data_IF_724590188750
#
_entry.id   IF_724590188750
#
_cell.length_a   1.000
_cell.length_b   1.000
_cell.length_c   1.000
_cell.angle_alpha   90.00
_cell.angle_beta   90.00
_cell.angle_gamma   90.00
#
_symmetry.space_group_name_H-M   'P 1'
#
loop_
_entity.id
_entity.type
_entity.pdbx_description
1 polymer ?
#
# COMPACT_ATOMS: atom_id res chain seq x y z
N UNK A 1 -4.51 14.00 27.81
CA UNK A 1 -3.35 14.52 26.37
C UNK A 1 -3.77 13.06 25.50
N UNK A 2 -4.91 14.11 24.03
CA UNK A 2 -5.51 13.25 23.54
C UNK A 2 -4.20 12.43 22.70
N UNK A 3 -4.14 11.29 22.25
CA UNK A 3 -3.99 10.07 21.73
C UNK A 3 -5.03 10.23 20.33
N UNK A 4 -4.39 10.96 19.62
CA UNK A 4 -4.99 10.77 18.47
C UNK A 4 -4.43 9.33 17.89
N UNK A 5 -5.49 8.93 18.30
CA UNK A 5 -5.21 7.27 16.90
C UNK A 5 -4.99 7.01 15.63
N UNK A 6 -4.19 6.99 15.07
CA UNK A 6 -3.92 6.59 13.38
C UNK A 6 -4.92 5.38 13.09
N UNK A 7 -5.99 6.75 11.75
CA UNK A 7 -6.90 6.29 11.54
C UNK A 7 -6.51 5.40 10.45
N UNK A 8 -6.59 3.86 10.83
CA UNK A 8 -6.16 2.99 9.78
C UNK A 8 -7.82 2.96 8.84
N UNK A 9 -7.15 3.20 7.29
CA UNK A 9 -8.36 3.06 6.40
C UNK A 9 -7.37 1.75 5.34
N UNK A 10 -8.54 0.61 5.31
CA UNK A 10 -8.10 -0.86 4.73
C UNK A 10 -8.83 -0.65 3.43
N UNK A 11 -8.43 -0.35 2.06
CA UNK A 11 -9.53 -0.68 0.79
C UNK A 11 -8.80 -1.84 0.38
N UNK A 12 -9.95 -2.61 -0.22
CA UNK A 12 -9.81 -3.46 -0.96
C UNK A 12 -10.50 -3.14 -2.07
N UNK A 13 -9.42 -2.96 -3.39
CA UNK A 13 -9.65 -2.44 -4.75
C UNK A 13 -10.20 -3.43 -5.19
N UNK A 14 -11.23 -3.61 -5.76
CA UNK A 14 -11.52 -4.38 -6.77
C UNK A 14 -13.07 -3.70 -7.36
N UNK A 15 -13.32 -3.49 -8.80
CA UNK A 15 -14.96 -3.01 -9.10
C UNK A 15 -15.17 -4.16 -9.68
N UNK A 16 -16.65 -4.34 -9.34
CA UNK A 16 -17.53 -5.03 -9.96
C UNK A 16 -18.40 -4.38 -10.73
N UNK A 17 -18.81 -5.19 -12.02
CA UNK A 17 -19.75 -4.98 -13.01
C UNK A 17 -20.41 -6.55 -13.66
N UNK A 18 -21.87 -6.49 -13.46
CA UNK A 18 -22.54 -7.08 -14.29
C UNK A 18 -22.07 -8.50 -13.24
N UNK A 19 -21.81 -8.92 -12.44
CA UNK A 19 -21.18 -9.93 -11.06
C UNK A 19 -20.47 -9.87 -11.43
N UNK A 20 -18.98 -9.82 -12.68
CA UNK A 20 -18.10 -9.63 -12.75
C UNK A 20 -16.55 -8.98 -11.94
N UNK A 21 -15.79 -9.64 -10.91
CA UNK A 21 -14.70 -8.53 -10.39
C UNK A 21 -13.69 -8.50 -11.90
N UNK A 22 -13.51 -7.11 -12.00
CA UNK A 22 -12.17 -6.41 -12.72
C UNK A 22 -11.13 -5.75 -11.96
N UNK A 23 -9.97 -6.66 -12.20
CA UNK A 23 -8.78 -6.28 -11.53
C UNK A 23 -8.14 -5.14 -11.69
N UNK A 24 -6.96 -4.46 -11.20
CA UNK A 24 -6.44 -3.12 -11.79
C UNK A 24 -6.92 -2.40 -11.59
N UNK A 25 -8.10 -1.89 -10.71
CA UNK A 25 -8.93 -0.95 -11.06
C UNK A 25 -9.64 -0.09 -9.71
N UNK A 26 -9.97 0.71 -9.66
CA UNK A 26 -10.82 0.87 -7.72
C UNK A 26 -12.13 1.50 -8.58
N UNK A 27 -13.58 0.85 -8.04
CA UNK A 27 -14.75 0.91 -8.39
C UNK A 27 -14.83 2.72 -7.91
N UNK A 28 -15.80 2.77 -9.10
CA UNK A 28 -16.11 4.67 -8.64
C UNK A 28 -16.98 4.99 -7.34
N UNK A 29 -17.49 4.03 -6.46
CA UNK A 29 -18.48 4.32 -5.17
C UNK A 29 -17.07 3.96 -4.53
N UNK A 30 -16.51 2.70 -4.48
CA UNK A 30 -15.28 2.72 -3.55
C UNK A 30 -14.31 4.07 -3.74
N UNK A 31 -13.84 4.72 -4.69
CA UNK A 31 -13.47 6.40 -4.76
C UNK A 31 -13.84 6.90 -4.17
N UNK A 32 -15.24 7.42 -4.07
CA UNK A 32 -16.17 8.23 -3.60
C UNK A 32 -16.15 8.10 -1.81
N UNK A 33 -16.13 7.09 -1.60
CA UNK A 33 -16.17 6.52 -0.55
C UNK A 33 -14.86 6.96 0.55
N UNK A 34 -13.54 6.53 -0.35
CA UNK A 34 -11.87 7.02 -0.03
C UNK A 34 -12.23 8.17 0.32
N UNK A 35 -12.28 9.14 -0.85
CA UNK A 35 -12.59 10.75 -0.64
C UNK A 35 -13.17 11.01 0.53
N UNK A 36 -14.31 10.65 0.89
CA UNK A 36 -14.98 11.08 2.03
C UNK A 36 -13.77 10.76 3.22
N UNK A 37 -13.43 9.14 3.48
CA UNK A 37 -12.78 9.17 4.76
C UNK A 37 -11.70 9.68 5.04
N UNK A 38 -10.58 9.86 3.54
CA UNK A 38 -9.76 10.69 3.62
C UNK A 38 -9.61 12.37 4.16
N UNK A 39 -10.60 13.11 3.92
CA UNK A 39 -11.51 14.26 4.14
C UNK A 39 -11.39 14.19 6.08
N UNK A 40 -12.07 12.83 6.26
CA UNK A 40 -12.69 12.96 8.10
C UNK A 40 -10.80 12.79 8.90
N UNK A 41 -10.06 12.01 8.14
CA UNK A 41 -9.02 11.92 8.90
C UNK A 41 -7.80 13.14 8.15
N UNK A 42 -7.96 14.18 7.91
CA UNK A 42 -7.04 14.74 7.19
C UNK A 42 -5.90 15.78 8.64
N UNK A 43 -6.05 15.58 9.71
CA UNK A 43 -5.84 16.21 10.34
C UNK A 43 -4.90 14.99 11.07
N UNK A 44 -4.81 13.87 11.06
CA UNK A 44 -4.20 13.06 11.71
C UNK A 44 -2.87 13.10 10.99
N UNK A 45 -1.82 12.36 12.19
CA UNK A 45 -0.34 12.79 11.63
C UNK A 45 0.32 11.86 10.37
N UNK A 46 -0.52 10.57 10.59
CA UNK A 46 -0.15 9.23 9.69
C UNK A 46 -1.42 8.69 9.34
N UNK A 47 -1.38 8.32 7.75
CA UNK A 47 -2.28 7.85 6.89
C UNK A 47 -1.84 6.58 6.37
N UNK A 48 -2.38 5.67 6.76
CA UNK A 48 -1.81 4.36 5.81
C UNK A 48 -3.07 3.43 5.17
N UNK A 49 -2.57 3.33 4.16
CA UNK A 49 -3.43 2.44 2.87
C UNK A 49 -3.29 1.77 2.86
N UNK A 50 -3.98 0.46 2.83
CA UNK A 50 -3.71 -0.83 2.13
C UNK A 50 -4.49 -0.89 0.63
N UNK A 51 -3.34 -1.95 0.27
CA UNK A 51 -4.17 -2.08 -1.01
C UNK A 51 -3.86 -3.40 -1.65
N UNK A 52 -4.45 -4.40 -1.98
CA UNK A 52 -3.43 -5.49 -2.70
C UNK A 52 -2.31 -5.33 -3.61
N UNK A 53 -3.36 -5.00 -5.03
CA UNK A 53 -2.04 -4.54 -6.12
C UNK A 53 -1.55 -3.16 -6.02
N UNK A 54 -0.34 -3.49 -6.26
CA UNK A 54 0.67 -2.44 -6.17
C UNK A 54 -0.14 -1.04 -7.03
N UNK A 55 -0.26 0.76 -7.03
CA UNK A 55 -0.02 1.57 -8.12
C UNK A 55 0.50 1.49 -8.94
N UNK A 56 2.00 1.32 -8.33
CA UNK A 56 3.22 0.78 -9.56
C UNK A 56 3.95 -0.76 -9.44
N UNK A 57 4.01 -1.41 -9.81
CA UNK A 57 4.51 -2.90 -9.82
C UNK A 57 5.80 -2.21 -10.10
N UNK A 58 6.92 -3.12 -9.29
CA UNK A 58 8.78 -3.31 -10.15
C UNK A 58 8.97 -4.50 -10.51
N UNK A 59 7.92 -5.28 -10.70
CA UNK A 59 8.65 -6.52 -11.05
C UNK A 59 7.20 -7.58 -12.09
N UNK A 60 7.21 -8.35 -12.04
CA UNK A 60 6.53 -9.82 -12.47
C UNK A 60 4.96 -9.10 -12.88
N UNK A 61 4.23 -8.51 -12.26
CA UNK A 61 3.00 -7.83 -12.32
C UNK A 61 2.40 -6.41 -13.31
N UNK A 62 3.85 -5.66 -13.40
CA UNK A 62 3.79 -4.80 -13.97
C UNK A 62 2.80 -4.64 -15.79
N UNK A 63 1.93 -3.98 -15.41
CA UNK A 63 0.44 -4.09 -16.69
C UNK A 63 -0.32 -4.95 -16.21
N UNK A 64 -0.30 -6.03 -14.92
CA UNK A 64 -1.18 -6.69 -14.12
C UNK A 64 -1.71 -5.78 -12.87
N UNK A 65 -1.33 -4.95 -12.65
CA UNK A 65 -1.95 -4.63 -11.63
C UNK A 65 -3.09 -3.51 -11.51
N UNK A 66 -2.99 -2.23 -10.76
CA UNK A 66 -3.75 -1.16 -10.70
C UNK A 66 -3.03 -0.11 -11.91
N UNK A 67 -1.73 -0.34 -12.37
CA UNK A 67 -1.05 0.17 -13.47
C UNK A 67 -1.54 0.03 -14.80
N UNK A 68 -2.64 -1.53 -14.60
CA UNK A 68 -3.46 -2.33 -15.99
C UNK A 68 -4.68 -1.05 -16.79
N UNK A 69 -5.01 -0.03 -16.07
CA UNK A 69 -6.04 0.86 -16.38
C UNK A 69 -5.25 2.47 -15.84
N UNK A 70 -4.33 3.17 -16.84
CA UNK A 70 -3.27 4.09 -16.59
C UNK A 70 -4.22 5.22 -15.88
N UNK A 71 -5.27 5.90 -16.49
CA UNK A 71 -6.20 6.87 -15.74
C UNK A 71 -6.48 6.60 -14.48
N UNK A 72 -7.95 5.47 -14.50
CA UNK A 72 -7.67 5.02 -12.95
C UNK A 72 -7.01 4.86 -11.96
N UNK A 73 -5.66 4.94 -12.32
CA UNK A 73 -4.82 5.03 -11.06
C UNK A 73 -3.98 5.95 -11.04
N UNK A 74 -4.13 7.05 -12.43
CA UNK A 74 -3.81 8.36 -11.97
C UNK A 74 -4.86 9.27 -11.16
N UNK A 75 -5.64 8.45 -11.16
CA UNK A 75 -7.10 9.04 -10.70
C UNK A 75 -6.42 9.51 -8.83
N UNK A 76 -6.38 7.79 -8.50
CA UNK A 76 -5.89 7.47 -7.09
C UNK A 76 -4.86 7.82 -6.58
N UNK A 77 -3.46 7.83 -7.55
CA UNK A 77 -2.50 7.99 -7.59
C UNK A 77 -2.52 9.79 -6.54
N UNK A 78 -3.91 10.64 -8.13
CA UNK A 78 -3.75 12.54 -7.66
C UNK A 78 -4.44 12.69 -6.48
N UNK A 79 -5.14 11.76 -6.03
CA UNK A 79 -6.00 11.66 -4.41
C UNK A 79 -5.19 11.72 -3.41
N UNK A 80 -3.93 10.63 -3.36
CA UNK A 80 -2.93 10.46 -2.86
C UNK A 80 -2.23 11.68 -2.27
N UNK A 81 -1.46 12.54 -3.44
CA UNK A 81 -0.56 13.44 -3.75
C UNK A 81 -1.12 14.35 -3.02
N UNK A 82 -2.65 14.72 -2.49
CA UNK A 82 -3.02 15.55 -2.00
C UNK A 82 -2.94 15.33 -0.18
N UNK A 83 -2.26 14.26 0.30
CA UNK A 83 -1.96 14.32 1.96
C UNK A 83 -0.75 13.35 1.71
N UNK A 84 0.33 13.23 0.70
CA UNK A 84 1.74 12.87 0.30
C UNK A 84 2.73 12.58 1.77
N UNK A 85 2.44 13.92 2.54
CA UNK A 85 3.67 14.39 3.59
C UNK A 85 3.05 13.13 4.75
N UNK A 86 1.99 12.84 4.66
CA UNK A 86 1.26 11.70 6.03
C UNK A 86 1.33 10.54 5.22
N UNK A 87 0.72 10.35 4.16
CA UNK A 87 0.34 9.02 3.28
C UNK A 87 1.07 8.25 3.36
N UNK A 88 1.18 6.53 3.52
CA UNK A 88 1.65 5.52 2.97
C UNK A 88 0.84 4.46 2.44
N UNK A 89 1.11 4.23 0.98
CA UNK A 89 0.61 2.96 0.53
C UNK A 89 1.24 1.83 0.99
N UNK A 90 0.79 1.06 1.34
CA UNK A 90 1.15 -1.12 1.84
C UNK A 90 0.33 -1.66 0.75
N UNK A 91 1.00 -2.32 0.00
CA UNK A 91 0.63 -3.55 -0.82
C UNK A 91 1.33 -4.90 -0.82
N UNK A 92 0.88 -5.64 -1.68
CA UNK A 92 1.39 -6.86 -1.37
C UNK A 92 1.15 -7.28 -3.58
N UNK A 93 0.61 -8.78 -3.71
CA UNK A 93 0.40 -9.02 -5.21
C UNK A 93 1.87 -9.29 -5.58
N UNK A 94 3.18 -8.72 -5.90
CA UNK A 94 4.00 -8.93 -6.03
C UNK A 94 5.27 -9.53 -4.68
N UNK A 95 5.64 -11.13 -5.22
CA UNK A 95 6.32 -11.60 -3.98
C UNK A 95 7.76 -11.13 -4.12
N UNK A 96 7.72 -9.97 -3.50
CA UNK A 96 9.35 -9.34 -3.10
C UNK A 96 9.01 -8.18 -2.24
N UNK A 97 9.82 -7.22 -1.76
CA UNK A 97 10.27 -6.22 -1.17
C UNK A 97 10.49 -4.97 -1.85
N UNK A 98 9.55 -3.60 -1.72
CA UNK A 98 10.16 -2.53 -2.10
C UNK A 98 9.65 -1.40 -1.46
N UNK A 99 10.15 -0.51 -1.79
CA UNK A 99 10.07 0.67 -1.12
C UNK A 99 10.37 1.72 -2.12
N UNK A 100 9.25 2.52 -3.18
CA UNK A 100 9.20 3.27 -3.46
C UNK A 100 8.96 4.94 -3.47
N UNK A 101 9.13 5.89 -3.63
CA UNK A 101 8.55 7.43 -3.50
C UNK A 101 7.66 7.83 -4.79
N UNK A 102 7.33 7.94 -5.04
CA UNK A 102 6.70 8.45 -6.58
C UNK A 102 5.29 9.30 -6.62
N UNK A 103 5.99 10.65 -7.06
CA UNK A 103 5.28 12.07 -6.65
C UNK A 103 4.88 12.23 -5.21
N UNK A 104 6.06 12.06 -4.41
CA UNK A 104 6.30 12.49 -2.87
C UNK A 104 5.18 11.22 -1.98
N UNK A 105 4.40 10.53 -2.72
CA UNK A 105 4.03 9.29 -1.68
C UNK A 105 4.88 8.26 -2.10
N UNK A 106 4.54 7.93 -0.69
CA UNK A 106 5.57 6.39 -0.35
C UNK A 106 4.68 5.43 -0.56
N UNK A 107 4.71 4.37 -1.26
CA UNK A 107 4.49 2.91 -1.80
C UNK A 107 5.72 1.70 -1.23
N UNK A 108 4.82 1.07 -0.10
CA UNK A 108 5.84 -0.35 0.19
C UNK A 108 4.98 -1.33 -0.32
N UNK A 109 5.54 -2.43 -1.34
CA UNK A 109 5.20 -3.30 -1.70
C UNK A 109 5.80 -4.79 -0.19
N UNK A 110 5.17 -5.79 0.42
CA UNK A 110 5.45 -6.30 1.21
C UNK A 110 5.03 -7.72 0.76
N UNK A 111 5.00 -8.49 -0.17
CA UNK A 111 4.61 -10.06 -0.72
C UNK A 111 5.40 -11.17 -0.08
N UNK A 112 6.56 -10.87 0.17
CA UNK A 112 7.32 -11.97 1.07
C UNK A 112 6.77 -12.72 1.96
N UNK A 113 5.43 -13.31 2.19
CA UNK A 113 4.92 -13.79 3.64
C UNK A 113 5.11 -15.28 3.06
N UNK A 114 5.42 -15.89 2.30
CA UNK A 114 5.43 -17.29 2.53
C UNK A 114 5.48 -17.95 0.47
N UNK A 115 4.74 -17.45 -0.21
CA UNK A 115 4.75 -17.96 -1.93
C UNK A 115 6.34 -17.51 -2.38
N UNK A 116 5.76 -18.25 -3.36
CA UNK A 116 7.29 -18.43 -4.55
C UNK A 116 8.06 -16.86 -4.97
N UNK A 117 8.97 -16.55 -4.37
CA UNK A 117 9.06 -14.98 -4.58
C UNK A 117 9.35 -14.49 -6.31
N UNK A 118 9.03 -13.10 -6.37
CA UNK A 118 8.82 -12.91 -7.98
C UNK A 118 10.48 -12.50 -8.47
N UNK A 119 11.70 -12.28 -7.48
CA UNK A 119 12.79 -11.51 -7.69
C UNK A 119 13.73 -12.08 -6.95
N UNK A 120 15.28 -11.88 -7.59
CA UNK A 120 16.31 -11.90 -6.85
C UNK A 120 16.08 -11.05 -5.33
N UNK A 121 17.28 -11.71 -4.55
CA UNK A 121 17.27 -11.43 -3.48
C UNK A 121 18.13 -10.41 -3.08
N UNK A 122 18.64 -9.25 -4.31
CA UNK A 122 19.15 -7.88 -4.62
C UNK A 122 17.95 -7.16 -5.15
N UNK A 123 17.38 -8.06 -5.65
CA UNK A 123 15.90 -6.73 -5.92
C UNK A 123 14.79 -6.96 -5.24
N UNK A 124 14.93 -7.33 -3.80
CA UNK A 124 13.67 -7.62 -2.74
C UNK A 124 13.08 -9.11 -2.41
N UNK A 125 13.77 -10.10 -3.31
CA UNK A 125 13.05 -11.52 -3.51
C UNK A 125 13.98 -12.45 -1.50
N UNK A 126 13.05 -12.02 -0.57
CA UNK A 126 13.23 -12.42 0.76
C UNK A 126 12.19 -12.35 1.20
N UNK A 127 11.68 -13.30 2.21
CA UNK A 127 10.51 -13.67 3.03
C UNK A 127 11.04 -12.57 4.20
N UNK A 128 9.58 -11.83 4.34
CA UNK A 128 9.64 -10.83 5.51
C UNK A 128 8.34 -10.31 6.21
N UNK A 129 8.60 -9.51 6.97
CA UNK A 129 7.29 -9.00 7.42
C UNK A 129 7.65 -7.38 7.66
N UNK A 130 6.81 -6.34 7.78
CA UNK A 130 6.74 -5.24 8.38
C UNK A 130 6.57 -5.33 10.02
N UNK A 131 7.46 -4.20 10.67
CA UNK A 131 7.29 -4.25 11.88
C UNK A 131 6.91 -2.25 12.09
N UNK A 132 5.54 -2.18 11.66
CA UNK A 132 5.36 -0.70 11.99
C UNK A 132 5.17 0.21 13.13
N UNK A 133 6.32 0.79 13.65
CA UNK A 133 6.19 1.69 15.00
C UNK A 133 5.91 2.65 14.88
N UNK A 134 4.49 3.58 15.37
CA UNK A 134 4.24 4.92 15.33
C UNK A 134 4.06 5.39 16.99
N UNK A 135 5.00 6.42 16.77
CA UNK A 135 5.71 6.90 18.63
C UNK A 135 5.18 8.61 18.11
N UNK A 136 4.38 9.01 18.78
CA UNK A 136 3.96 10.61 18.36
C UNK A 136 4.13 11.07 17.23
N UNK A 137 5.20 11.83 16.92
CA UNK A 137 5.06 12.30 15.75
C UNK A 137 5.95 11.64 14.67
N UNK A 138 6.73 10.25 15.49
CA UNK A 138 7.79 9.52 14.41
C UNK A 138 7.27 8.15 14.19
N UNK A 139 7.54 7.95 12.84
CA UNK A 139 7.42 6.63 12.32
C UNK A 139 8.72 5.80 11.81
N UNK A 140 8.39 4.61 12.40
CA UNK A 140 9.60 3.44 12.15
C UNK A 140 9.12 2.97 11.21
N UNK A 141 9.90 2.57 10.48
CA UNK A 141 9.27 1.00 9.84
C UNK A 141 10.51 -0.06 9.83
N UNK A 142 10.17 -1.37 10.03
CA UNK A 142 11.53 -2.06 10.43
C UNK A 142 11.09 -2.87 9.30
N UNK A 143 11.84 -3.66 8.50
CA UNK A 143 11.74 -5.06 7.52
C UNK A 143 12.26 -6.01 7.98
N UNK A 144 11.72 -7.02 8.76
CA UNK A 144 12.16 -8.07 8.97
C UNK A 144 12.32 -9.54 8.39
N UNK A 145 13.57 -9.90 8.34
CA UNK A 145 13.30 -11.27 7.98
C UNK A 145 13.45 -12.65 8.82
N UNK A 146 12.31 -13.82 8.37
CA UNK A 146 11.89 -14.55 9.60
C UNK A 146 13.83 -15.03 9.59
N UNK A 147 13.62 -16.29 10.60
CA UNK A 147 14.89 -16.72 11.38
C UNK A 147 15.99 -15.56 11.88
N UNK A 148 15.67 -14.07 11.85
CA UNK A 148 16.76 -13.39 12.67
C UNK A 148 15.95 -13.35 14.02
N UNK A 149 15.02 -14.26 14.50
CA UNK A 149 14.45 -13.26 15.52
C UNK A 149 14.47 -13.85 16.61
N UNK A 150 15.40 -14.07 17.65
CA UNK A 150 15.24 -15.30 18.91
C UNK A 150 13.78 -15.74 19.47
N UNK A 151 13.76 -17.30 19.47
CA UNK A 151 12.92 -17.65 20.08
C UNK A 151 12.08 -16.77 21.20
N UNK A 152 10.79 -16.93 21.52
CA UNK A 152 10.85 -15.92 22.95
C UNK A 152 11.24 -16.23 24.21
#
# INVERSE_FOLDING_TARGET
MNTKTAPLSLLCCYEERQGKEIEGRIDPIQFKWLEKELKKVRSSDFIFIFVHEPLYPVGYHIGSCLDRYPESRNRLASLFKKYKEKLMVFCAHEHLYSKTVIDGVTQIISGGAGAPLHAPKKEGGFFHYLYVTVKDKDLYIAVIKPGNISSP
#
